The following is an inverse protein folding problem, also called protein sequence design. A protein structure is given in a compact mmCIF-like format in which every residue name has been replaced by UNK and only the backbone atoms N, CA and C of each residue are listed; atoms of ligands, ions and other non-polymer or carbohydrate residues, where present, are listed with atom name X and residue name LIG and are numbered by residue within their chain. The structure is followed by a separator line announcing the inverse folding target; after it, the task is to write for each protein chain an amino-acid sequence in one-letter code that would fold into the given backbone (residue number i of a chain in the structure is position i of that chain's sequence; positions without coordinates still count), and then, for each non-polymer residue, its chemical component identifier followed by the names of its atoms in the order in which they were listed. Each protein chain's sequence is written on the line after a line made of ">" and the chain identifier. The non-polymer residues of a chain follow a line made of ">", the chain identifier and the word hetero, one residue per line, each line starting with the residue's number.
data_IF_892911385379
#
_entry.id   IF_892911385379
#
_cell.length_a   1.000
_cell.length_b   1.000
_cell.length_c   1.000
_cell.angle_alpha   90.00
_cell.angle_beta   90.00
_cell.angle_gamma   90.00
#
_symmetry.space_group_name_H-M   'P 1'
#
loop_
_entity.id
_entity.type
_entity.pdbx_description
1 polymer ?
#
# COMPACT_ATOMS: atom_id res chain seq x y z
N UNK A 1 15.14 9.71 -21.22
CA UNK A 1 13.84 10.61 -21.36
C UNK A 1 12.82 10.53 -19.77
N UNK A 2 13.19 9.10 -19.07
CA UNK A 2 12.97 8.86 -18.02
C UNK A 2 13.73 9.43 -16.68
N UNK A 3 14.96 9.94 -17.02
CA UNK A 3 15.86 10.21 -16.22
C UNK A 3 15.82 11.92 -15.81
N UNK A 4 15.21 12.74 -16.86
CA UNK A 4 14.90 13.52 -16.85
C UNK A 4 13.57 14.10 -16.39
N UNK A 5 13.00 13.28 -16.45
CA UNK A 5 11.11 13.10 -16.02
C UNK A 5 11.59 12.50 -14.23
N UNK A 6 12.67 12.35 -13.86
CA UNK A 6 13.16 12.02 -12.22
C UNK A 6 13.26 13.02 -11.76
N UNK A 7 14.36 14.16 -12.64
CA UNK A 7 14.96 15.24 -12.12
C UNK A 7 13.60 16.37 -11.66
N UNK A 8 12.39 16.03 -12.15
CA UNK A 8 11.35 17.11 -12.67
C UNK A 8 10.66 16.59 -11.67
N UNK A 9 10.40 15.56 -11.50
CA UNK A 9 9.05 15.31 -10.09
C UNK A 9 9.87 15.46 -8.71
N UNK A 10 11.38 15.20 -8.55
CA UNK A 10 11.87 15.38 -7.19
C UNK A 10 11.86 16.80 -6.98
N UNK A 11 11.74 17.69 -8.24
CA UNK A 11 11.41 19.71 -7.53
C UNK A 11 10.22 19.67 -6.45
N UNK A 12 9.13 18.31 -7.01
CA UNK A 12 8.00 18.64 -6.40
C UNK A 12 8.12 18.57 -4.76
N UNK A 13 6.79 18.99 -4.11
CA UNK A 13 6.82 18.64 -2.88
C UNK A 13 5.60 17.69 -2.38
N UNK A 14 5.66 16.62 -1.44
CA UNK A 14 4.19 16.23 -1.47
C UNK A 14 4.09 15.35 0.05
N UNK A 15 2.95 16.10 0.25
CA UNK A 15 2.24 15.39 1.54
C UNK A 15 1.87 13.71 1.52
N UNK A 16 2.06 12.69 2.76
CA UNK A 16 1.85 11.57 2.44
C UNK A 16 1.14 11.21 4.20
N UNK A 17 -0.21 10.71 3.94
CA UNK A 17 -0.84 10.25 5.28
C UNK A 17 -1.49 9.00 4.97
N UNK A 18 -2.18 8.28 6.31
CA UNK A 18 -1.97 8.05 7.05
C UNK A 18 -1.30 7.11 8.10
N UNK A 19 -1.17 6.03 7.30
CA UNK A 19 -0.70 4.77 7.85
C UNK A 19 0.56 4.45 7.87
N UNK A 20 1.86 4.74 8.98
CA UNK A 20 3.45 4.01 9.38
C UNK A 20 2.69 2.91 10.08
N UNK A 21 3.98 1.98 10.13
CA UNK A 21 4.02 0.63 11.47
C UNK A 21 5.38 0.06 10.72
N UNK A 22 5.36 -0.62 12.04
CA UNK A 22 6.68 -1.21 12.48
C UNK A 22 6.45 -2.88 11.30
N UNK A 23 6.78 -2.87 10.17
CA UNK A 23 6.95 -4.17 9.88
C UNK A 23 8.09 -5.37 9.94
N UNK A 24 7.68 -5.96 11.25
CA UNK A 24 8.83 -7.10 12.05
C UNK A 24 8.98 -8.04 11.07
N UNK A 25 9.72 -9.13 10.44
CA UNK A 25 10.37 -10.23 9.71
C UNK A 25 10.66 -11.13 10.54
N UNK A 26 9.81 -12.33 10.35
CA UNK A 26 10.92 -13.62 11.10
C UNK A 26 10.95 -14.85 9.96
N UNK A 27 12.49 -15.20 9.39
CA UNK A 27 12.68 -16.24 8.35
C UNK A 27 12.24 -17.44 9.41
N UNK A 28 10.90 -18.11 9.41
CA UNK A 28 11.03 -19.24 10.16
C UNK A 28 11.68 -20.69 9.37
N UNK A 29 11.89 -21.14 10.65
CA UNK A 29 12.39 -22.41 10.35
C UNK A 29 11.92 -23.72 10.88
N UNK A 30 11.91 -25.01 10.40
CA UNK A 30 11.00 -26.05 11.20
C UNK A 30 10.94 -25.98 12.82
N UNK A 31 12.02 -25.70 13.03
CA UNK A 31 12.50 -25.76 14.64
C UNK A 31 11.47 -25.00 15.57
N UNK A 32 11.54 -23.60 14.95
CA UNK A 32 10.31 -22.47 15.45
C UNK A 32 8.87 -22.71 15.24
N UNK A 33 8.42 -23.58 14.00
CA UNK A 33 7.21 -23.97 13.97
C UNK A 33 7.04 -25.20 14.72
N UNK A 34 7.89 -26.31 15.23
CA UNK A 34 7.74 -27.55 16.01
C UNK A 34 7.57 -27.08 17.62
N UNK A 35 8.29 -26.18 17.86
CA UNK A 35 8.48 -25.54 19.25
C UNK A 35 6.88 -25.33 19.59
N UNK A 36 6.34 -24.41 18.78
CA UNK A 36 5.15 -23.86 18.73
C UNK A 36 3.95 -24.91 18.80
N UNK A 37 4.29 -25.88 18.18
CA UNK A 37 3.28 -27.01 18.27
C UNK A 37 3.42 -28.01 19.20
N UNK A 38 5.06 -27.87 20.02
CA UNK A 38 5.20 -28.75 21.07
C UNK A 38 3.93 -27.93 22.37
N UNK A 39 4.67 -26.36 22.23
CA UNK A 39 3.80 -25.72 23.30
C UNK A 39 2.24 -26.31 23.73
N UNK A 40 1.64 -26.32 22.54
CA UNK A 40 -0.14 -26.16 22.75
C UNK A 40 -0.15 -27.63 22.99
N UNK A 41 0.35 -28.71 22.10
CA UNK A 41 0.07 -29.87 21.52
C UNK A 41 -0.63 -30.37 20.58
N UNK A 42 0.00 -31.35 19.29
CA UNK A 42 -0.40 -31.38 18.39
C UNK A 42 -2.22 -31.33 18.18
N UNK A 43 -3.57 -31.98 18.83
CA UNK A 43 -4.14 -32.20 19.11
C UNK A 43 -5.38 -30.99 19.12
N UNK A 44 -4.68 -29.98 20.19
CA UNK A 44 -5.31 -28.66 20.42
C UNK A 44 -4.46 -28.11 19.08
N UNK A 45 -4.03 -27.81 18.40
CA UNK A 45 -3.37 -27.16 17.57
C UNK A 45 -4.38 -27.11 16.09
N UNK A 46 -4.10 -28.80 15.65
CA UNK A 46 -5.52 -29.08 14.89
C UNK A 46 -6.90 -28.76 14.76
N UNK A 47 -7.66 -28.69 15.97
CA UNK A 47 -9.12 -28.77 16.43
C UNK A 47 -8.93 -26.89 16.37
N UNK A 48 -8.39 -26.60 16.71
CA UNK A 48 -8.27 -24.45 16.42
C UNK A 48 -7.94 -24.80 14.57
N UNK A 49 -7.50 -25.24 14.45
CA UNK A 49 -7.21 -25.28 12.18
C UNK A 49 -8.53 -25.47 11.75
N UNK A 50 -9.11 -26.26 12.39
CA UNK A 50 -11.02 -26.91 11.84
C UNK A 50 -11.56 -25.85 12.43
N UNK A 51 -11.35 -25.17 13.30
CA UNK A 51 -12.85 -23.85 13.74
C UNK A 51 -11.92 -22.68 12.65
N UNK A 52 -10.92 -22.88 12.05
CA UNK A 52 -10.45 -21.44 11.76
C UNK A 52 -11.03 -20.33 12.06
N UNK A 53 -9.97 -19.57 13.09
CA UNK A 53 -10.03 -18.44 13.84
C UNK A 53 -9.79 -17.43 12.30
N UNK A 54 -10.77 -16.61 12.43
CA UNK A 54 -10.41 -15.54 11.53
C UNK A 54 -9.92 -14.10 11.65
N UNK A 55 -9.82 -14.14 13.48
CA UNK A 55 -8.47 -13.03 14.16
C UNK A 55 -8.06 -13.97 15.28
N UNK A 56 -6.85 -13.09 15.13
CA UNK A 56 -5.93 -13.82 16.76
C UNK A 56 -6.08 -12.75 17.74
N UNK A 57 -7.08 -13.79 18.84
CA UNK A 57 -7.21 -13.03 20.08
C UNK A 57 -6.43 -13.84 21.28
N UNK A 58 -5.81 -14.56 21.05
CA UNK A 58 -4.99 -15.81 21.39
C UNK A 58 -4.02 -16.17 20.91
N UNK A 59 -2.41 -16.92 21.69
CA UNK A 59 -1.74 -17.52 20.40
C UNK A 59 -2.11 -18.67 19.99
N UNK A 60 -2.76 -19.41 20.42
CA UNK A 60 -3.17 -20.67 20.07
C UNK A 60 -3.86 -19.99 18.62
N UNK A 61 -4.59 -19.42 18.92
CA UNK A 61 -5.39 -19.04 16.84
C UNK A 61 -4.39 -18.70 16.16
N UNK A 62 -3.06 -17.85 16.85
CA UNK A 62 -2.05 -17.60 15.60
C UNK A 62 -1.57 -19.02 15.01
N UNK A 63 -0.78 -19.85 16.00
CA UNK A 63 -0.16 -21.03 15.63
C UNK A 63 -1.35 -21.80 14.71
N UNK A 64 -2.34 -22.27 15.05
CA UNK A 64 -3.51 -22.63 14.70
C UNK A 64 -3.44 -21.84 12.80
N UNK A 65 -3.26 -20.51 12.61
CA UNK A 65 -3.72 -20.45 11.23
C UNK A 65 -2.35 -20.20 10.51
N UNK A 66 -1.10 -20.17 11.56
CA UNK A 66 0.65 -20.40 10.95
C UNK A 66 0.42 -21.53 10.14
N UNK A 67 -0.12 -23.02 10.60
CA UNK A 67 0.15 -24.19 10.48
C UNK A 67 -0.51 -24.14 9.43
N UNK A 68 -1.66 -23.71 9.02
CA UNK A 68 -2.61 -23.74 8.15
C UNK A 68 -2.06 -23.30 6.63
N UNK A 69 -1.24 -22.35 6.74
CA UNK A 69 -0.68 -21.31 5.86
C UNK A 69 0.54 -21.95 5.23
N UNK A 70 1.64 -22.81 6.54
CA UNK A 70 2.62 -23.65 6.24
C UNK A 70 1.65 -25.09 4.88
N UNK A 71 1.13 -25.85 5.33
CA UNK A 71 0.63 -26.90 5.00
C UNK A 71 -0.12 -27.29 4.07
N UNK A 72 -0.59 -25.79 3.59
CA UNK A 72 -1.36 -24.95 2.39
C UNK A 72 -0.09 -24.53 1.07
N UNK A 73 0.67 -23.85 1.56
CA UNK A 73 1.71 -23.01 1.01
C UNK A 73 1.17 -21.68 0.49
N UNK A 74 -0.08 -21.48 1.15
CA UNK A 74 -0.77 -20.25 0.68
C UNK A 74 -0.28 -19.08 1.52
N UNK A 75 -0.05 -18.22 0.84
CA UNK A 75 -0.17 -16.70 1.90
C UNK A 75 -1.03 -16.01 2.73
N UNK A 76 -0.91 -15.84 3.51
CA UNK A 76 -2.32 -15.15 4.52
C UNK A 76 -2.18 -13.97 5.57
N UNK A 77 -3.05 -13.42 5.34
CA UNK A 77 -3.12 -11.93 6.65
C UNK A 77 -4.29 -12.04 7.36
N UNK A 78 -3.80 -12.14 8.93
CA UNK A 78 -4.92 -12.24 9.89
C UNK A 78 -4.92 -11.43 11.01
N UNK A 79 -5.94 -10.36 11.29
CA UNK A 79 -5.64 -9.35 12.09
C UNK A 79 -5.33 -9.65 13.30
N UNK A 80 -4.64 -9.28 14.34
CA UNK A 80 -4.21 -9.38 15.51
C UNK A 80 -5.35 -8.23 16.46
N UNK A 81 -6.15 -8.44 17.20
CA UNK A 81 -6.90 -7.57 17.87
C UNK A 81 -7.01 -7.69 19.63
N UNK A 82 -6.60 -8.29 19.79
CA UNK A 82 -5.81 -8.29 21.45
C UNK A 82 -4.42 -7.65 21.45
N UNK A 83 -4.32 -6.51 21.94
CA UNK A 83 -3.19 -5.93 22.21
C UNK A 83 -2.09 -6.34 23.21
N UNK A 84 -2.31 -7.34 24.32
CA UNK A 84 -1.38 -8.10 25.36
C UNK A 84 -0.84 -8.82 24.70
N UNK A 85 -1.07 -9.14 23.32
CA UNK A 85 -0.31 -10.37 22.90
C UNK A 85 1.41 -9.70 22.41
N UNK A 86 1.38 -8.66 22.37
CA UNK A 86 2.58 -8.20 21.81
C UNK A 86 3.92 -8.95 22.41
N UNK A 87 3.23 -8.76 24.01
CA UNK A 87 4.64 -9.57 24.83
C UNK A 87 4.79 -10.86 24.75
N UNK A 88 3.40 -11.70 24.13
CA UNK A 88 3.74 -13.29 23.98
C UNK A 88 4.61 -13.17 22.35
N UNK A 89 4.33 -12.48 21.37
CA UNK A 89 5.13 -12.49 20.16
C UNK A 89 6.64 -11.96 20.75
N UNK A 90 6.71 -10.82 21.52
CA UNK A 90 8.27 -10.25 21.31
C UNK A 90 8.80 -11.57 22.39
N UNK A 91 8.75 -12.34 22.86
CA UNK A 91 9.00 -13.46 24.09
C UNK A 91 9.01 -14.53 23.00
N UNK A 92 8.69 -14.88 21.79
CA UNK A 92 8.57 -15.84 21.60
C UNK A 92 9.74 -15.90 19.96
N UNK A 93 9.73 -14.71 19.40
CA UNK A 93 10.02 -14.50 18.03
C UNK A 93 11.38 -13.02 18.33
N UNK A 94 12.42 -13.62 18.00
CA UNK A 94 13.41 -12.69 17.06
C UNK A 94 12.70 -12.42 16.23
N UNK A 95 12.87 -10.88 15.78
CA UNK A 95 12.67 -10.70 14.27
C UNK A 95 14.04 -10.26 13.78
N UNK A 96 14.60 -11.27 13.05
CA UNK A 96 15.36 -11.23 11.42
C UNK A 96 15.80 -9.60 11.27
N UNK A 97 14.84 -8.79 10.69
CA UNK A 97 14.69 -7.35 9.99
C UNK A 97 13.01 -6.75 10.80
N UNK A 98 13.25 -5.25 11.19
CA UNK A 98 12.17 -4.49 11.43
C UNK A 98 12.22 -3.37 10.78
N UNK A 99 11.72 -2.81 9.79
CA UNK A 99 11.58 -1.66 8.76
C UNK A 99 10.69 -0.85 8.75
N UNK A 100 10.68 0.35 8.22
CA UNK A 100 9.10 0.61 8.35
C UNK A 100 8.35 0.33 7.19
N UNK A 101 7.22 -0.06 7.71
CA UNK A 101 5.63 -0.67 7.09
C UNK A 101 4.95 0.46 6.94
N UNK A 102 3.59 0.26 6.18
CA UNK A 102 2.63 1.04 5.87
C UNK A 102 3.18 2.16 4.56
N UNK A 103 2.11 2.28 4.41
CA UNK A 103 1.74 2.97 2.39
C UNK A 103 2.18 4.76 2.89
N UNK A 104 2.11 5.32 3.90
CA UNK A 104 2.78 6.53 3.91
C UNK A 104 4.03 6.91 4.38
N UNK A 105 4.43 5.95 5.07
CA UNK A 105 5.89 5.54 6.05
C UNK A 105 6.57 5.08 4.73
N UNK A 106 6.41 4.28 3.81
CA UNK A 106 6.73 3.61 2.71
C UNK A 106 7.35 4.93 1.51
N UNK A 107 5.92 5.61 1.63
CA UNK A 107 6.46 6.35 0.35
C UNK A 107 7.07 7.81 0.99
N UNK A 108 6.84 7.87 2.15
CA UNK A 108 7.57 8.98 2.63
C UNK A 108 9.18 8.81 2.70
N UNK A 109 9.76 7.55 2.87
CA UNK A 109 10.95 7.61 3.14
C UNK A 109 11.22 6.92 1.54
N UNK A 110 11.14 6.74 0.70
CA UNK A 110 11.22 6.44 -0.96
C UNK A 110 11.20 8.02 -1.14
N UNK A 111 10.10 8.66 -1.14
CA UNK A 111 10.28 10.55 -1.99
C UNK A 111 11.65 10.66 -1.22
N UNK A 112 11.93 10.66 -0.13
CA UNK A 112 13.27 11.54 1.03
C UNK A 112 14.39 10.91 0.17
N UNK A 113 14.77 9.82 0.36
CA UNK A 113 15.80 9.21 -0.48
C UNK A 113 16.30 9.69 -1.86
N UNK A 114 14.73 9.72 -2.55
CA UNK A 114 15.05 10.23 -3.97
C UNK A 114 15.37 11.93 -4.18
N UNK A 115 15.87 12.55 -2.92
CA UNK A 115 15.56 13.86 -2.39
C UNK A 115 14.81 14.71 -3.33
N UNK A 116 13.33 14.59 -3.13
CA UNK A 116 12.24 15.44 -3.23
C UNK A 116 12.33 16.79 -2.87
N UNK A 117 11.92 17.98 -3.36
CA UNK A 117 11.95 19.01 -2.49
C UNK A 117 11.81 19.47 -0.97
N UNK A 118 10.17 18.41 -0.63
CA UNK A 118 9.72 18.48 0.47
C UNK A 118 8.95 17.23 0.23
N UNK A 119 9.23 16.22 1.97
CA UNK A 119 7.96 15.23 1.63
C UNK A 119 7.55 15.47 2.96
N UNK A 120 6.47 16.05 3.48
CA UNK A 120 5.75 16.08 4.59
C UNK A 120 4.79 14.72 4.88
N UNK A 121 5.25 14.02 5.92
CA UNK A 121 4.51 12.97 6.20
C UNK A 121 3.51 13.07 7.54
N UNK A 122 2.78 12.43 7.39
CA UNK A 122 1.62 12.20 8.75
C UNK A 122 1.46 11.18 9.13
N UNK A 123 1.28 10.69 10.64
CA UNK A 123 0.68 9.83 10.89
C UNK A 123 -0.31 9.70 12.27
N UNK A 124 -0.97 9.35 12.48
CA UNK A 124 -1.96 10.07 14.04
C UNK A 124 -0.49 9.70 15.69
N UNK A 125 -0.21 8.68 15.56
CA UNK A 125 0.60 7.80 16.03
C UNK A 125 2.22 7.70 15.56
N UNK A 126 3.27 8.97 16.24
CA UNK A 126 4.69 8.68 15.72
C UNK A 126 5.52 8.37 17.16
N UNK A 127 5.38 7.27 17.70
CA UNK A 127 6.38 6.83 18.88
C UNK A 127 7.56 6.68 18.72
N UNK A 128 8.36 6.99 19.23
CA UNK A 128 9.98 6.71 19.00
C UNK A 128 10.55 5.84 18.69
N UNK A 129 10.33 4.74 18.58
CA UNK A 129 10.56 3.53 17.84
C UNK A 129 10.00 3.77 16.02
N UNK A 130 8.71 4.28 16.26
CA UNK A 130 8.49 4.08 14.80
C UNK A 130 9.33 5.03 13.92
N UNK A 131 9.56 6.13 14.83
CA UNK A 131 9.87 7.86 13.79
C UNK A 131 11.55 7.16 13.71
N UNK A 132 12.39 6.84 14.45
CA UNK A 132 13.49 6.01 14.08
C UNK A 132 13.73 5.23 12.46
N UNK A 133 12.33 5.01 12.26
CA UNK A 133 12.43 3.56 10.95
C UNK A 133 12.33 4.96 10.08
N UNK A 134 12.13 6.56 10.06
CA UNK A 134 11.91 7.67 9.14
C UNK A 134 13.63 7.50 8.70
N UNK A 135 13.93 7.25 7.42
CA UNK A 135 15.45 7.95 6.63
C UNK A 135 15.52 9.20 7.02
N UNK A 136 17.07 9.33 7.73
CA UNK A 136 17.57 10.55 8.11
C UNK A 136 17.86 11.98 7.40
N UNK A 137 16.97 12.22 6.55
CA UNK A 137 16.91 12.98 5.20
C UNK A 137 16.63 14.82 5.31
N UNK A 138 16.99 15.61 5.60
CA UNK A 138 16.49 16.81 5.16
C UNK A 138 15.27 17.30 4.74
N UNK A 139 15.54 16.84 3.92
CA UNK A 139 13.66 17.04 3.27
C UNK A 139 12.75 16.50 3.78
N UNK A 140 12.73 15.44 5.07
CA UNK A 140 11.37 14.91 5.20
C UNK A 140 11.04 15.41 6.69
N UNK A 141 9.75 15.85 6.44
CA UNK A 141 9.21 16.97 7.55
C UNK A 141 7.82 16.34 7.78
N UNK A 142 7.61 16.27 9.48
CA UNK A 142 6.58 15.97 10.39
C UNK A 142 5.64 17.36 10.49
N UNK A 143 4.08 17.36 10.56
CA UNK A 143 3.75 18.47 11.08
C UNK A 143 3.40 18.47 12.73
N UNK A 144 3.95 19.53 13.53
CA UNK A 144 3.65 19.78 14.59
C UNK A 144 2.74 20.72 14.92
N UNK A 145 2.24 21.16 15.97
CA UNK A 145 1.43 22.31 16.50
C UNK A 145 2.62 22.80 17.68
N UNK A 146 3.17 24.24 18.03
CA UNK A 146 3.54 24.67 18.82
C UNK A 146 3.38 26.01 18.93
N UNK A 147 2.89 26.32 20.00
CA UNK A 147 2.55 27.67 20.35
C UNK A 147 1.35 28.18 19.65
N UNK A 148 0.63 27.35 19.53
CA UNK A 148 -0.76 27.76 18.16
C UNK A 148 0.08 27.91 16.48
N UNK A 149 1.19 27.63 16.37
CA UNK A 149 1.47 27.47 15.20
C UNK A 149 2.27 26.35 14.42
N UNK A 150 1.91 26.16 13.09
CA UNK A 150 2.57 25.00 12.10
C UNK A 150 4.04 24.95 12.19
N UNK A 151 4.95 24.14 12.66
CA UNK A 151 5.97 23.83 12.80
C UNK A 151 6.47 22.65 12.06
N UNK A 152 7.23 22.42 10.69
CA UNK A 152 8.07 21.23 10.07
C UNK A 152 8.78 21.07 11.15
N UNK A 153 9.14 19.33 11.66
CA UNK A 153 10.29 19.34 11.78
C UNK A 153 10.34 17.66 11.21
N UNK A 154 11.87 17.68 11.61
CA UNK A 154 12.27 15.84 11.32
C UNK A 154 11.49 14.79 11.72
N UNK A 155 11.02 14.04 11.38
CA UNK A 155 9.80 12.92 12.07
C UNK A 155 10.45 12.42 13.12
N UNK A 156 12.32 12.38 13.34
CA UNK A 156 12.84 12.12 15.15
C UNK A 156 13.10 12.85 15.68
N UNK A 157 12.71 14.16 15.34
CA UNK A 157 12.07 15.26 16.73
C UNK A 157 10.84 15.61 16.95
N UNK A 158 10.00 14.87 16.62
CA UNK A 158 8.41 15.39 16.43
C UNK A 158 7.63 14.10 17.01
N UNK A 159 8.59 13.09 17.46
CA UNK A 159 7.88 11.96 18.04
C UNK A 159 7.41 12.07 19.28
N UNK A 160 6.42 11.55 19.81
CA UNK A 160 5.58 11.35 21.16
C UNK A 160 5.63 10.60 22.27
N UNK A 161 6.32 10.37 23.35
CA UNK A 161 6.77 9.22 24.20
C UNK A 161 5.62 8.93 24.83
N UNK A 162 5.29 7.70 24.46
CA UNK A 162 3.89 7.37 24.93
C UNK A 162 2.59 7.12 24.05
N UNK A 163 3.19 7.41 22.65
CA UNK A 163 2.06 6.97 21.34
C UNK A 163 2.41 5.60 21.11
N UNK A 164 1.04 4.51 20.87
CA UNK A 164 1.05 3.36 20.27
C UNK A 164 2.10 3.00 18.92
N UNK A 165 2.51 2.02 19.01
CA UNK A 165 3.27 1.45 17.89
C UNK A 165 2.65 0.45 17.71
N UNK A 166 2.24 0.48 15.98
CA UNK A 166 1.97 -0.52 15.66
C UNK A 166 2.55 -1.17 14.88
N UNK A 167 2.69 -2.67 15.07
CA UNK A 167 3.71 -3.74 14.47
C UNK A 167 2.81 -4.94 13.71
N UNK A 168 3.27 -5.02 12.80
CA UNK A 168 2.72 -6.05 11.69
C UNK A 168 3.82 -7.23 11.87
N UNK A 169 3.35 -7.97 12.18
CA UNK A 169 4.68 -9.41 12.37
C UNK A 169 4.30 -10.61 10.36
N UNK A 170 5.43 -10.48 10.13
CA UNK A 170 6.02 -10.81 8.71
C UNK A 170 6.34 -12.17 9.03
N UNK A 171 5.71 -13.38 8.80
CA UNK A 171 6.44 -14.69 9.02
C UNK A 171 6.58 -15.35 7.44
N UNK A 172 7.81 -15.30 7.31
CA UNK A 172 8.48 -15.92 5.97
C UNK A 172 9.12 -17.28 5.88
N UNK A 173 8.02 -18.15 4.97
CA UNK A 173 8.29 -19.67 4.94
C UNK A 173 8.77 -20.14 3.66
N UNK A 174 9.71 -21.16 3.80
CA UNK A 174 10.36 -21.24 2.16
C UNK A 174 9.75 -22.67 1.89
N UNK A 175 9.68 -23.32 0.76
CA UNK A 175 9.05 -24.82 0.04
C UNK A 175 10.36 -25.27 0.82
N UNK A 176 9.47 -26.77 1.16
CA UNK A 176 10.66 -27.96 1.66
C UNK A 176 11.03 -27.87 3.41
N UNK A 177 10.73 -26.30 3.69
CA UNK A 177 10.39 -26.73 5.09
C UNK A 177 9.88 -27.58 5.87
N UNK A 178 10.33 -28.76 7.19
CA UNK A 178 9.86 -29.70 7.67
C UNK A 178 8.89 -29.42 8.67
N UNK A 179 8.05 -29.67 9.35
CA UNK A 179 7.99 -29.71 10.98
C UNK A 179 6.84 -30.77 10.84
N UNK A 180 6.71 -31.42 12.36
CA UNK A 180 5.51 -32.79 12.57
C UNK A 180 4.18 -32.02 13.19
N UNK A 181 3.41 -32.29 12.61
CA UNK A 181 1.91 -31.93 13.64
C UNK A 181 1.46 -33.47 14.35
N UNK A 182 1.98 -33.83 15.42
CA UNK A 182 1.50 -34.89 15.61
C UNK A 182 2.67 -36.15 15.09
N UNK A 183 1.58 -37.44 14.13
CA UNK A 183 2.80 -38.18 13.46
C UNK A 183 2.79 -37.46 12.13
N UNK A 184 2.12 -36.79 12.14
CA UNK A 184 2.22 -35.92 10.60
C UNK A 184 2.96 -35.42 10.29
N UNK A 185 4.32 -36.04 9.23
CA UNK A 185 5.28 -34.97 8.66
C UNK A 185 4.43 -33.99 7.60
N UNK A 186 4.71 -32.55 7.97
CA UNK A 186 4.65 -31.56 7.22
C UNK A 186 5.12 -30.53 6.45
N UNK A 187 5.29 -31.26 4.92
CA UNK A 187 6.68 -30.58 4.15
C UNK A 187 5.81 -28.75 3.31
N UNK A 188 6.23 -27.72 3.56
CA UNK A 188 5.79 -26.98 3.07
C UNK A 188 5.96 -26.87 1.52
N UNK A 189 4.67 -26.76 0.46
CA UNK A 189 5.00 -26.95 -1.08
C UNK A 189 5.40 -25.93 -1.25
N UNK A 190 5.07 -24.70 -1.49
CA UNK A 190 5.33 -23.14 -1.58
C UNK A 190 5.93 -22.10 -0.34
N UNK A 191 6.82 -21.56 -1.26
CA UNK A 191 7.41 -20.53 -0.02
C UNK A 191 6.33 -18.95 -0.40
N UNK A 192 6.41 -18.44 0.84
CA UNK A 192 5.36 -17.47 1.15
C UNK A 192 5.89 -17.36 2.57
N UNK A 193 4.51 -16.02 2.79
CA UNK A 193 4.44 -15.18 4.65
C UNK A 193 3.41 -15.47 4.99
N UNK A 194 3.11 -15.76 5.99
CA UNK A 194 1.99 -15.24 7.09
C UNK A 194 2.13 -13.67 7.54
N UNK A 195 1.12 -13.30 7.27
CA UNK A 195 1.09 -11.79 7.99
C UNK A 195 0.35 -11.83 9.24
N UNK A 196 0.63 -11.63 10.68
CA UNK A 196 -0.24 -10.87 11.91
C UNK A 196 -0.12 -9.69 11.41
N UNK A 197 -1.66 -9.04 11.37
CA UNK A 197 -1.85 -7.67 10.94
C UNK A 197 -2.32 -6.78 12.66
N UNK A 198 -1.77 -6.05 13.42
CA UNK A 198 -1.98 -5.30 14.25
C UNK A 198 -2.98 -4.13 14.15
N UNK A 199 -4.49 -4.71 14.77
CA UNK A 199 -5.50 -3.64 14.71
C UNK A 199 -6.04 -3.73 15.80
N UNK A 200 -5.55 -3.03 16.52
CA UNK A 200 -6.06 -2.24 17.99
C UNK A 200 -6.72 -0.93 17.88
N UNK A 201 -7.11 -0.68 19.27
CA UNK A 201 -8.27 0.22 19.37
C UNK A 201 -7.49 1.38 19.07
N UNK A 202 -6.42 1.50 19.70
CA UNK A 202 -5.16 2.31 19.99
C UNK A 202 -4.76 3.19 19.10
N UNK A 203 -5.28 2.26 18.00
CA UNK A 203 -4.45 2.89 16.64
C UNK A 203 -5.97 3.41 15.49
N UNK A 204 -5.82 4.75 14.93
CA UNK A 204 -7.03 5.09 14.38
C UNK A 204 -6.24 6.11 13.41
N UNK A 205 -7.43 6.22 12.21
CA UNK A 205 -6.80 6.97 11.53
C UNK A 205 -7.44 8.51 11.27
N UNK A 206 -7.03 9.52 11.65
CA UNK A 206 -7.61 11.29 11.53
C UNK A 206 -6.76 11.59 12.07
N UNK A 207 -6.65 13.23 11.28
CA UNK A 207 -5.75 13.99 12.05
C UNK A 207 -6.16 14.97 12.90
N UNK A 208 -5.06 15.03 13.74
CA UNK A 208 -5.01 15.40 15.07
C UNK A 208 -5.78 16.35 15.14
N UNK A 209 -7.05 17.20 16.20
CA UNK A 209 -7.71 18.13 16.12
C UNK A 209 -7.28 19.56 15.90
N UNK A 210 -5.70 19.68 16.57
CA UNK A 210 -4.95 21.07 16.30
C UNK A 210 -4.46 20.84 15.40
N UNK A 211 -4.10 20.05 14.69
CA UNK A 211 -3.45 19.94 12.99
C UNK A 211 -4.36 20.43 11.99
N UNK A 212 -5.76 20.18 12.01
CA UNK A 212 -6.61 19.60 11.01
C UNK A 212 -6.74 21.60 10.70
N UNK A 213 -6.61 22.57 11.17
CA UNK A 213 -6.84 23.73 10.79
C UNK A 213 -6.07 24.27 10.07
N UNK A 214 -5.06 23.59 9.45
CA UNK A 214 -3.57 23.61 9.24
C UNK A 214 -3.16 23.11 8.20
N UNK A 215 -4.46 22.41 7.75
CA UNK A 215 -4.33 21.40 6.47
C UNK A 215 -4.03 22.11 5.22
N UNK A 216 -4.92 23.24 5.17
CA UNK A 216 -4.72 24.15 4.10
C UNK A 216 -3.65 24.89 3.63
N UNK A 217 -2.91 25.05 4.83
CA UNK A 217 -1.58 25.86 4.67
C UNK A 217 -0.78 24.64 4.08
N UNK A 218 -1.05 23.08 4.45
CA UNK A 218 0.13 21.80 4.37
C UNK A 218 -0.23 21.51 2.78
N UNK A 219 -1.68 21.91 2.30
CA UNK A 219 -2.07 21.75 0.96
C UNK A 219 -1.76 22.78 -0.11
N UNK A 220 -1.19 23.90 0.57
CA UNK A 220 -0.53 25.08 -0.37
C UNK A 220 0.97 24.43 -0.16
N UNK A 221 1.64 24.41 0.89
CA UNK A 221 3.23 23.97 0.52
C UNK A 221 3.30 22.87 0.11
N UNK A 222 2.51 21.45 -0.65
CA UNK A 222 2.62 20.91 -1.59
C UNK A 222 1.94 20.73 -2.53
N UNK A 223 2.43 20.02 -3.70
CA UNK A 223 2.27 19.73 -5.18
C UNK A 223 1.40 18.74 -5.83
N UNK A 224 1.06 17.94 -4.37
CA UNK A 224 0.13 17.14 -4.52
C UNK A 224 0.42 16.37 -2.86
N UNK A 225 -0.71 15.52 -2.99
CA UNK A 225 -1.28 14.67 -1.41
C UNK A 225 -1.25 12.85 -1.59
N UNK A 226 -0.62 12.27 -1.35
CA UNK A 226 -0.83 10.62 -1.59
C UNK A 226 -1.52 10.39 -0.13
N UNK A 227 -2.84 9.12 0.00
CA UNK A 227 -3.34 9.36 1.23
C UNK A 227 -3.72 7.61 0.86
N UNK A 228 -3.76 7.22 2.03
CA UNK A 228 -3.71 5.61 2.40
C UNK A 228 -3.99 5.39 3.76
N UNK A 229 -4.28 4.14 4.38
CA UNK A 229 -4.47 3.71 5.67
C UNK A 229 -6.11 3.18 6.29
N UNK A 230 -6.92 3.61 5.27
CA UNK A 230 -8.07 3.32 5.49
C UNK A 230 -8.89 2.01 5.77
N UNK A 231 -7.75 1.19 5.26
CA UNK A 231 -8.17 -0.50 5.70
C UNK A 231 -7.95 -0.63 6.75
N UNK A 232 -7.23 0.28 7.56
CA UNK A 232 -6.94 0.13 9.53
C UNK A 232 -8.30 0.74 9.97
N UNK A 233 -9.24 1.48 9.69
CA UNK A 233 -10.76 1.85 10.63
C UNK A 233 -11.15 0.42 10.55
N UNK A 234 -11.83 0.68 11.94
CA UNK A 234 -13.09 -0.08 12.57
C UNK A 234 -14.26 0.02 12.02
N UNK A 235 -15.16 -1.13 11.79
CA UNK A 235 -16.47 -0.12 11.62
C UNK A 235 -17.42 -0.01 13.65
N UNK A 236 -16.50 -0.09 14.35
CA UNK A 236 -16.72 0.48 15.03
C UNK A 236 -15.60 0.12 16.58
N UNK A 237 -15.77 1.50 17.42
CA UNK A 237 -14.84 1.55 18.58
C UNK A 237 -15.57 1.94 19.92
N UNK A 238 -14.88 0.90 21.16
CA UNK A 238 -15.67 1.40 21.89
C UNK A 238 -15.99 2.89 22.72
N UNK A 239 -15.42 3.36 22.18
CA UNK A 239 -15.82 4.87 22.71
C UNK A 239 -17.42 5.43 21.92
N UNK A 240 -18.04 4.64 21.10
CA UNK A 240 -18.81 4.67 20.40
C UNK A 240 -18.76 5.37 19.00
N UNK A 241 -17.52 5.64 18.59
CA UNK A 241 -17.53 6.04 17.53
C UNK A 241 -17.39 5.05 16.58
N UNK A 242 -17.85 5.17 15.09
CA UNK A 242 -17.37 4.36 14.36
C UNK A 242 -17.36 4.32 12.78
N UNK A 243 -16.71 3.68 11.98
CA UNK A 243 -16.23 4.22 10.43
C UNK A 243 -16.84 5.53 9.46
N UNK A 244 -18.13 5.53 9.99
CA UNK A 244 -18.32 6.75 9.30
C UNK A 244 -18.00 8.08 9.81
N UNK A 245 -17.77 7.89 11.00
CA UNK A 245 -17.14 9.27 11.92
C UNK A 245 -15.60 9.50 11.21
N UNK A 246 -15.08 8.65 11.15
CA UNK A 246 -13.31 8.46 10.37
C UNK A 246 -13.64 9.13 9.34
N UNK A 247 -14.60 7.85 8.40
CA UNK A 247 -14.55 8.74 7.14
C UNK A 247 -14.91 10.11 6.39
N UNK A 248 -16.13 10.84 7.32
CA UNK A 248 -16.39 12.06 7.70
C UNK A 248 -15.34 13.05 7.70
N UNK A 249 -14.55 12.67 8.77
CA UNK A 249 -13.29 13.04 8.96
C UNK A 249 -12.12 12.83 7.89
N UNK A 250 -12.02 12.14 7.30
CA UNK A 250 -11.10 12.23 6.43
C UNK A 250 -11.59 12.70 4.86
N UNK A 251 -12.71 12.97 4.88
CA UNK A 251 -13.40 13.77 3.70
C UNK A 251 -12.92 15.13 3.88
N UNK A 252 -13.18 15.51 4.86
CA UNK A 252 -13.02 16.92 5.73
C UNK A 252 -11.28 17.72 5.25
N UNK A 253 -10.51 16.23 5.93
CA UNK A 253 -9.40 16.08 5.54
C UNK A 253 -8.32 16.75 3.76
N UNK A 254 -9.38 16.38 3.28
CA UNK A 254 -9.40 16.48 1.52
C UNK A 254 -10.08 17.43 1.16
N UNK A 255 -10.68 17.82 1.71
CA UNK A 255 -11.15 19.04 1.00
C UNK A 255 -10.42 20.01 1.68
N UNK A 256 -9.83 20.75 2.67
CA UNK A 256 -9.03 21.23 3.75
C UNK A 256 -7.73 21.40 2.92
N UNK A 257 -6.98 20.17 2.52
CA UNK A 257 -6.02 20.38 1.72
C UNK A 257 -5.88 20.64 0.38
N UNK A 258 -7.01 20.78 -0.20
CA UNK A 258 -7.76 21.33 -1.20
C UNK A 258 -7.75 22.82 -1.06
N UNK A 259 -7.86 23.65 -0.25
CA UNK A 259 -8.87 24.55 0.01
C UNK A 259 -8.07 25.99 -0.33
N UNK A 260 -6.47 26.26 -0.12
CA UNK A 260 -6.15 27.33 -0.61
C UNK A 260 -5.40 27.28 -2.42
N UNK A 261 -5.70 26.05 -2.66
CA UNK A 261 -5.10 25.42 -4.45
C UNK A 261 -5.44 23.97 -4.51
N UNK A 262 -5.74 23.81 -5.63
CA UNK A 262 -6.11 22.19 -5.85
C UNK A 262 -5.03 21.61 -6.39
N UNK A 263 -4.94 20.97 -5.18
CA UNK A 263 -3.59 20.01 -4.60
C UNK A 263 -4.26 18.56 -4.95
N UNK A 264 -3.56 17.96 -6.06
CA UNK A 264 -3.82 16.31 -6.53
C UNK A 264 -3.78 15.42 -5.52
N UNK A 265 -4.85 15.03 -5.71
CA UNK A 265 -4.97 14.11 -4.32
C UNK A 265 -4.54 12.62 -5.03
N UNK A 266 -3.86 11.39 -4.48
CA UNK A 266 -3.74 10.02 -4.75
C UNK A 266 -4.48 9.27 -3.80
N UNK A 267 -5.07 8.50 -3.71
CA UNK A 267 -5.52 7.18 -2.83
C UNK A 267 -4.70 6.13 -3.23
N UNK A 268 -4.08 5.70 -2.71
CA UNK A 268 -3.49 4.15 -2.26
C UNK A 268 -3.81 3.37 -2.26
N UNK A 269 -5.07 2.53 -2.65
CA UNK A 269 -6.40 1.69 -1.93
C UNK A 269 -5.54 0.33 -1.64
N UNK A 270 -6.28 -0.65 -0.93
CA UNK A 270 -5.36 -1.19 0.07
C UNK A 270 -6.56 -2.63 0.30
N UNK A 271 -6.16 -3.98 0.06
CA UNK A 271 -7.03 -5.27 0.47
C UNK A 271 -8.07 -4.93 1.55
N UNK A 272 -9.26 -4.70 1.89
CA UNK A 272 -10.31 -4.29 2.74
C UNK A 272 -11.23 -5.61 2.83
N UNK A 273 -10.49 -6.51 3.61
CA UNK A 273 -11.29 -7.79 3.70
C UNK A 273 -12.65 -7.51 3.90
N UNK A 274 -12.99 -6.60 5.54
CA UNK A 274 -14.69 -6.24 5.71
C UNK A 274 -15.46 -5.77 4.36
N UNK A 275 -16.55 -6.01 3.46
CA UNK A 275 -17.27 -5.30 2.46
C UNK A 275 -17.75 -4.40 2.99
N UNK A 276 -18.20 -4.22 4.12
CA UNK A 276 -19.18 -3.07 4.69
C UNK A 276 -18.21 -2.13 4.27
N UNK A 277 -17.22 -1.97 4.90
CA UNK A 277 -15.85 -0.94 5.37
C UNK A 277 -15.29 -0.56 3.86
N UNK A 278 -15.35 -2.14 2.83
CA UNK A 278 -14.40 -1.35 1.94
C UNK A 278 -15.85 -0.44 1.07
N UNK A 279 -17.22 -1.02 0.58
CA UNK A 279 -17.99 0.10 0.96
C UNK A 279 -17.67 1.52 0.99
N UNK A 280 -17.84 1.27 2.30
CA UNK A 280 -17.23 2.86 2.68
C UNK A 280 -16.49 3.77 2.33
N UNK A 281 -15.40 2.80 2.20
CA UNK A 281 -14.47 3.24 1.95
C UNK A 281 -14.73 4.42 0.12
N UNK A 282 -14.62 3.45 -0.53
CA UNK A 282 -14.73 3.82 -1.98
C UNK A 282 -15.90 4.71 -1.42
N UNK A 283 -17.14 4.73 -1.69
CA UNK A 283 -18.44 5.61 -1.71
C UNK A 283 -17.94 6.79 -0.61
N UNK A 284 -17.21 7.20 0.41
CA UNK A 284 -16.54 8.32 0.91
C UNK A 284 -15.64 9.35 0.20
N UNK A 285 -14.68 8.59 -0.54
CA UNK A 285 -13.24 8.64 -0.78
C UNK A 285 -12.93 8.59 -2.07
N UNK A 286 -13.68 8.00 -3.11
CA UNK A 286 -13.03 7.86 -4.42
C UNK A 286 -13.42 9.23 -5.17
N UNK A 287 -15.21 9.56 -4.89
CA UNK A 287 -15.08 11.10 -5.49
C UNK A 287 -14.55 11.91 -5.13
N UNK A 288 -13.78 12.32 -4.04
CA UNK A 288 -13.34 13.56 -3.76
C UNK A 288 -11.54 13.76 -3.95
N UNK A 289 -11.17 12.19 -4.47
CA UNK A 289 -9.45 11.98 -5.07
C UNK A 289 -9.37 12.36 -6.39
N UNK A 290 -8.36 12.54 -6.89
CA UNK A 290 -8.10 12.85 -8.69
C UNK A 290 -7.48 11.62 -9.28
N UNK A 291 -6.29 10.99 -7.93
CA UNK A 291 -6.09 9.77 -8.67
C UNK A 291 -6.29 8.41 -7.93
N UNK A 292 -6.53 7.68 -8.35
CA UNK A 292 -6.41 6.00 -7.33
C UNK A 292 -5.45 4.68 -7.58
N UNK A 293 -4.88 4.88 -6.75
CA UNK A 293 -3.94 3.25 -7.47
C UNK A 293 -4.31 1.84 -6.43
N UNK A 294 -4.33 1.00 -7.47
CA UNK A 294 -4.78 -0.35 -6.98
C UNK A 294 -4.11 -1.60 -7.84
N UNK A 295 -4.47 -2.67 -7.34
CA UNK A 295 -3.90 -4.08 -7.95
C UNK A 295 -4.97 -4.76 -8.63
N UNK A 296 -4.90 -5.63 -9.32
CA UNK A 296 -5.63 -6.75 -9.73
C UNK A 296 -7.41 -7.16 -9.17
N UNK A 297 -6.26 -7.73 -7.72
CA UNK A 297 -8.00 -8.04 -7.25
C UNK A 297 -8.48 -6.70 -6.03
N UNK A 298 -8.00 -5.92 -6.45
CA UNK A 298 -8.64 -4.79 -5.65
C UNK A 298 -9.46 -3.94 -6.48
N UNK A 299 -9.47 -3.45 -7.65
CA UNK A 299 -10.39 -3.64 -9.06
C UNK A 299 -11.69 -4.31 -8.86
N UNK A 300 -11.27 -5.68 -9.01
CA UNK A 300 -12.62 -6.64 -9.12
C UNK A 300 -13.01 -6.58 -7.36
N UNK A 301 -12.36 -6.00 -6.52
CA UNK A 301 -13.29 -5.82 -4.57
C UNK A 301 -13.52 -4.16 -5.12
N UNK A 302 -13.34 -3.57 -5.78
CA UNK A 302 -14.14 -2.06 -6.33
C UNK A 302 -15.62 -2.01 -6.75
N UNK A 303 -15.31 -3.32 -8.24
CA UNK A 303 -16.66 -2.98 -9.51
C UNK A 303 -17.54 -4.19 -8.42
N UNK A 304 -16.87 -5.28 -7.44
CA UNK A 304 -18.21 -6.05 -6.34
C UNK A 304 -18.66 -4.61 -5.95
N UNK A 305 -17.99 -4.04 -5.23
CA UNK A 305 -18.83 -3.07 -4.01
C UNK A 305 -19.84 -2.14 -5.15
N UNK A 306 -19.65 -1.81 -6.27
CA UNK A 306 -20.49 -1.17 -7.04
C UNK A 306 -21.57 -1.83 -7.36
N UNK A 307 -21.38 -3.22 -7.91
CA UNK A 307 -22.62 -3.74 -8.09
C UNK A 307 -22.17 -4.44 -9.33
N UNK A 308 -21.14 -4.43 -9.95
CA UNK A 308 -20.74 -4.96 -11.16
C UNK A 308 -19.81 -6.23 -10.85
N UNK A 309 -20.79 -7.18 -10.17
CA UNK A 309 -20.55 -8.67 -9.95
C UNK A 309 -19.95 -9.59 -10.63
N UNK A 310 -20.44 -9.56 -11.64
CA UNK A 310 -20.23 -10.39 -12.86
C UNK A 310 -19.03 -10.11 -13.30
N UNK A 311 -18.57 -8.99 -13.86
CA UNK A 311 -17.11 -8.37 -14.65
C UNK A 311 -15.92 -8.45 -13.05
N UNK A 312 -16.44 -8.39 -11.72
CA UNK A 312 -15.57 -8.71 -10.81
C UNK A 312 -15.57 -10.06 -10.97
N UNK A 313 -16.13 -11.06 -11.12
CA UNK A 313 -16.17 -12.17 -11.03
C UNK A 313 -15.37 -12.68 -12.47
N UNK A 314 -15.22 -11.82 -13.40
CA UNK A 314 -14.70 -12.62 -14.54
C UNK A 314 -13.13 -12.12 -14.71
N UNK A 315 -12.72 -10.95 -13.68
CA UNK A 315 -11.31 -10.49 -13.84
C UNK A 315 -10.71 -11.13 -12.94
N UNK A 316 -11.38 -11.53 -11.66
CA UNK A 316 -10.45 -13.18 -10.91
C UNK A 316 -10.32 -14.03 -11.24
N UNK A 317 -11.57 -14.99 -12.22
CA UNK A 317 -11.25 -16.17 -12.69
C UNK A 317 -10.32 -15.58 -13.53
N UNK A 318 -10.07 -15.39 -14.84
CA UNK A 318 -9.82 -14.79 -16.57
C UNK A 318 -8.57 -14.23 -15.98
N UNK A 319 -8.31 -13.12 -15.66
CA UNK A 319 -7.41 -12.11 -15.45
C UNK A 319 -6.83 -11.46 -16.94
N UNK A 320 -8.10 -11.16 -17.85
CA UNK A 320 -8.19 -10.56 -19.00
C UNK A 320 -8.02 -9.11 -18.58
N UNK A 321 -6.65 -8.95 -19.37
CA UNK A 321 -6.82 -7.40 -19.83
C UNK A 321 -7.75 -6.84 -20.42
N UNK A 322 -8.51 -7.55 -21.18
CA UNK A 322 -10.32 -6.96 -21.87
C UNK A 322 -10.97 -6.37 -20.57
N UNK A 323 -11.08 -6.88 -19.63
CA UNK A 323 -12.09 -6.99 -18.66
C UNK A 323 -11.69 -6.15 -17.09
N UNK A 324 -10.39 -6.27 -17.06
CA UNK A 324 -9.24 -4.96 -16.78
C UNK A 324 -9.29 -3.23 -16.94
N UNK A 325 -9.57 -3.31 -18.16
CA UNK A 325 -9.73 -2.15 -18.84
C UNK A 325 -11.21 -1.69 -18.92
N UNK A 326 -12.48 -2.64 -19.38
CA UNK A 326 -13.71 -1.86 -19.35
C UNK A 326 -13.63 -1.71 -17.16
N UNK A 327 -13.48 -2.59 -16.64
CA UNK A 327 -14.24 -1.87 -15.48
C UNK A 327 -13.42 -0.79 -14.70
N UNK A 328 -12.22 -0.69 -15.38
CA UNK A 328 -11.27 0.72 -15.03
C UNK A 328 -11.51 1.95 -15.99
N UNK A 329 -12.80 1.71 -17.02
CA UNK A 329 -13.30 2.88 -17.50
C UNK A 329 -14.50 3.00 -16.28
N UNK A 330 -15.64 1.65 -16.21
CA UNK A 330 -16.48 1.72 -15.15
C UNK A 330 -16.05 2.64 -14.09
N UNK A 331 -14.89 2.34 -13.24
CA UNK A 331 -14.68 3.09 -12.07
C UNK A 331 -14.25 4.36 -12.71
N UNK A 332 -13.65 4.86 -13.32
CA UNK A 332 -13.07 6.44 -14.26
C UNK A 332 -14.53 7.04 -14.28
N UNK A 333 -15.55 6.80 -14.61
CA UNK A 333 -16.80 7.35 -15.15
C UNK A 333 -17.85 7.71 -13.77
N UNK A 334 -18.22 6.60 -12.72
CA UNK A 334 -18.69 6.12 -11.68
C UNK A 334 -17.84 7.00 -10.39
N UNK A 335 -16.59 7.64 -10.75
CA UNK A 335 -16.34 8.28 -9.57
C UNK A 335 -15.09 9.26 -9.70
N UNK A 336 -16.04 9.91 -11.19
CA UNK A 336 -15.02 10.49 -11.88
C UNK A 336 -13.82 11.31 -11.11
N UNK A 337 -13.25 10.33 -11.53
CA UNK A 337 -11.36 10.46 -11.46
C UNK A 337 -10.75 11.07 -12.58
N UNK A 338 -9.79 11.64 -12.09
CA UNK A 338 -8.74 11.92 -13.32
C UNK A 338 -8.09 11.17 -14.04
N UNK A 339 -7.74 10.34 -13.32
CA UNK A 339 -6.61 9.10 -13.69
C UNK A 339 -6.43 7.94 -12.81
N UNK A 340 -6.87 6.40 -13.07
CA UNK A 340 -6.59 5.30 -12.77
C UNK A 340 -5.77 4.79 -13.13
N UNK A 341 -4.98 4.55 -11.96
CA UNK A 341 -3.69 3.30 -11.98
C UNK A 341 -4.05 2.13 -11.45
N UNK A 342 -3.50 0.84 -12.66
CA UNK A 342 -3.83 -0.83 -12.39
C UNK A 342 -2.18 -1.12 -12.31
N UNK A 343 -2.02 -1.92 -10.91
CA UNK A 343 -0.54 -2.46 -11.33
C UNK A 343 -0.79 -3.99 -10.61
N UNK A 344 0.10 -4.76 -11.63
CA UNK A 344 -0.33 -6.08 -11.56
C UNK A 344 1.53 -6.77 -11.34
N UNK A 345 1.62 -7.53 -11.21
CA UNK A 345 2.75 -8.30 -11.43
C UNK A 345 3.51 -8.45 -12.94
N UNK A 346 2.82 -8.32 -13.55
CA UNK A 346 3.26 -8.55 -15.21
C UNK A 346 2.70 -6.95 -16.04
N UNK A 347 1.81 -6.11 -15.78
CA UNK A 347 2.10 -4.58 -16.57
C UNK A 347 1.60 -4.15 -15.30
N UNK A 348 1.48 -2.23 -15.30
CA UNK A 348 1.33 -1.24 -15.17
C UNK A 348 0.38 -0.55 -15.76
N UNK A 349 -0.89 0.29 -15.67
CA UNK A 349 -1.72 0.69 -16.63
C UNK A 349 -2.60 2.35 -15.98
N UNK A 350 -2.48 2.86 -17.15
CA UNK A 350 -3.48 3.98 -16.56
C UNK A 350 -4.45 4.23 -17.66
N UNK A 351 -5.64 4.50 -16.81
CA UNK A 351 -6.81 5.21 -18.18
C UNK A 351 -7.26 6.50 -17.25
N UNK A 352 -7.12 7.11 -18.27
CA UNK A 352 -8.20 8.78 -18.32
C UNK A 352 -9.02 8.97 -18.91
N UNK A 353 -9.97 9.79 -18.71
CA UNK A 353 -10.85 10.60 -19.91
C UNK A 353 -9.75 11.30 -21.08
N UNK A 354 -10.72 11.49 -22.18
CA UNK A 354 -9.43 11.97 -23.35
C UNK A 354 -9.27 13.21 -22.93
N UNK A 355 -9.90 14.37 -22.20
CA UNK A 355 -9.56 15.50 -22.04
C UNK A 355 -8.28 15.85 -21.08
N UNK A 356 -7.46 14.73 -20.48
CA UNK A 356 -6.46 14.52 -19.70
C UNK A 356 -5.44 14.95 -20.38
N UNK A 357 -4.86 16.12 -19.43
CA UNK A 357 -3.82 17.53 -19.90
C UNK A 357 -2.57 16.39 -20.77
N UNK A 358 -2.42 15.31 -20.84
CA UNK A 358 -1.14 14.83 -21.05
C UNK A 358 -1.57 13.54 -22.23
N UNK A 359 -0.52 13.58 -23.07
CA UNK A 359 -0.78 12.43 -24.06
C UNK A 359 -0.63 11.41 -23.63
N UNK A 360 -0.59 10.17 -24.42
CA UNK A 360 -0.27 9.01 -24.36
C UNK A 360 0.91 8.64 -23.94
N UNK A 361 2.07 8.99 -24.63
CA UNK A 361 3.16 9.05 -24.57
C UNK A 361 3.98 10.06 -23.08
N UNK A 362 2.96 10.73 -22.78
CA UNK A 362 3.64 11.57 -21.31
C UNK A 362 3.14 10.44 -20.40
N UNK A 363 1.81 9.64 -20.66
CA UNK A 363 1.56 8.76 -19.64
C UNK A 363 2.03 7.16 -19.52
N UNK A 364 2.49 7.17 -20.51
CA UNK A 364 3.94 6.01 -21.30
C UNK A 364 5.06 6.13 -20.40
N UNK A 365 5.49 7.11 -20.25
CA UNK A 365 6.75 7.90 -19.66
C UNK A 365 6.59 7.97 -18.01
N UNK A 366 5.22 7.95 -17.61
CA UNK A 366 5.02 7.84 -16.04
C UNK A 366 5.05 6.53 -15.94
N UNK A 367 4.43 5.67 -16.20
CA UNK A 367 4.52 3.98 -16.17
C UNK A 367 5.97 3.49 -16.35
N UNK A 368 6.72 4.19 -17.28
CA UNK A 368 8.58 3.48 -17.17
C UNK A 368 8.78 4.12 -15.77
N UNK A 369 8.64 5.38 -15.75
CA UNK A 369 9.62 5.61 -13.88
C UNK A 369 9.23 4.75 -12.87
N UNK A 370 7.74 4.79 -13.27
CA UNK A 370 7.28 3.78 -11.97
C UNK A 370 7.44 2.05 -11.92
N UNK A 371 7.68 1.47 -13.19
CA UNK A 371 8.27 0.67 -13.16
C UNK A 371 9.08 0.53 -12.64
N UNK A 372 10.29 1.21 -13.04
CA UNK A 372 11.97 0.98 -12.88
C UNK A 372 12.06 1.79 -11.85
N UNK A 373 11.32 2.03 -10.69
CA UNK A 373 11.30 2.19 -9.24
C UNK A 373 11.17 0.77 -8.95
N UNK A 374 10.25 0.49 -8.67
CA UNK A 374 9.78 -0.85 -8.62
C UNK A 374 10.76 -2.22 -8.15
N UNK A 375 11.44 -2.27 -9.89
CA UNK A 375 12.46 -2.57 -9.96
C UNK A 375 13.46 -2.42 -9.12
N UNK A 376 14.41 -1.11 -9.13
CA UNK A 376 15.21 -1.15 -8.31
C UNK A 376 15.01 -1.54 -6.82
N UNK A 377 14.06 -1.04 -6.61
CA UNK A 377 13.24 -1.43 -5.33
C UNK A 377 13.22 -3.10 -4.61
N UNK A 378 12.71 -3.66 -6.30
CA UNK A 378 12.63 -5.18 -5.93
C UNK A 378 14.54 -5.25 -5.57
N UNK A 379 14.85 -5.48 -6.62
CA UNK A 379 16.58 -5.95 -7.13
C UNK A 379 17.10 -5.42 -5.44
N UNK A 380 16.84 -4.33 -4.66
CA UNK A 380 17.76 -3.51 -3.65
C UNK A 380 17.24 -3.91 -2.11
N UNK A 381 15.88 -4.13 -2.29
CA UNK A 381 14.98 -3.77 -1.33
C UNK A 381 14.78 -3.35 -0.73
N UNK A 382 15.26 -1.87 -0.77
CA UNK A 382 15.27 -0.36 -1.04
C UNK A 382 15.92 0.61 -1.68
N UNK A 383 15.07 1.48 -1.83
CA UNK A 383 15.66 2.77 -2.88
C UNK A 383 16.34 3.55 -1.86
N UNK A 384 17.74 3.68 -1.45
CA UNK A 384 18.28 4.63 -0.55
C UNK A 384 18.71 6.01 -1.38
N UNK A 385 19.27 6.04 -2.56
CA UNK A 385 19.55 7.35 -3.82
C UNK A 385 18.64 7.18 -4.72
N UNK A 386 18.85 8.07 -5.29
CA UNK A 386 19.09 8.66 -7.01
C UNK A 386 19.28 7.69 -8.01
N UNK A 387 20.58 7.50 -7.04
CA UNK A 387 21.75 6.48 -8.39
C UNK A 387 20.93 5.07 -8.27
N UNK A 388 20.13 4.71 -7.57
CA UNK A 388 19.72 2.98 -7.45
C UNK A 388 18.83 3.06 -8.54
N UNK A 389 17.94 4.44 -8.77
CA UNK A 389 17.49 4.18 -10.08
C UNK A 389 18.07 3.22 -11.52
N UNK A 390 19.00 3.73 -11.22
CA UNK A 390 20.23 3.00 -12.37
C UNK A 390 19.77 1.25 -12.48
N UNK A 391 19.97 0.94 -11.17
CA UNK A 391 19.51 -0.57 -11.09
C UNK A 391 18.10 -1.31 -11.95
N UNK A 392 17.05 -0.05 -11.41
CA UNK A 392 16.24 -0.52 -12.39
C UNK A 392 16.27 -0.25 -13.64
N UNK A 393 16.76 0.30 -14.24
CA UNK A 393 16.87 0.45 -15.54
C UNK A 393 17.13 -0.77 -16.36
N UNK A 394 18.46 -1.28 -15.40
CA UNK A 394 18.84 -2.48 -15.94
C UNK A 394 17.55 -4.10 -15.82
N UNK A 395 17.16 -3.85 -15.05
CA UNK A 395 16.03 -5.04 -15.36
C UNK A 395 14.99 -4.76 -16.38
N UNK A 396 15.37 -6.06 -17.30
CA UNK A 396 14.50 -5.85 -18.27
C UNK A 396 13.34 -5.78 -18.30
N UNK A 397 12.20 -5.55 -19.29
CA UNK A 397 10.97 -5.86 -19.13
C UNK A 397 10.37 -7.06 -19.09
N UNK A 398 9.49 -7.76 -18.41
CA UNK A 398 8.87 -9.30 -18.38
C UNK A 398 8.76 -10.05 -19.30
N UNK A 399 9.04 -11.14 -19.86
CA UNK A 399 8.66 -12.13 -20.63
C UNK A 399 7.39 -12.37 -21.51
N UNK A 400 6.67 -11.55 -20.91
CA UNK A 400 5.34 -11.22 -20.88
C UNK A 400 4.84 -9.85 -22.00
N UNK A 401 5.93 -9.54 -22.19
CA UNK A 401 6.09 -8.00 -23.08
C UNK A 401 4.82 -7.66 -23.92
N UNK A 402 5.12 -8.77 -25.09
CA UNK A 402 4.60 -8.77 -26.23
C UNK A 402 3.33 -9.71 -25.99
N UNK A 403 2.45 -10.15 -25.48
CA UNK A 403 1.97 -10.76 -24.86
C UNK A 403 0.94 -9.86 -24.38
N UNK A 404 1.42 -8.92 -23.64
CA UNK A 404 0.22 -8.28 -22.64
C UNK A 404 -0.12 -6.77 -23.83
N UNK A 405 0.91 -6.49 -25.23
CA UNK A 405 0.91 -5.66 -25.89
C UNK A 405 -0.38 -5.92 -26.74
N UNK A 406 -0.32 -7.39 -27.40
CA UNK A 406 -1.39 -7.62 -28.30
C UNK A 406 -2.59 -8.21 -27.71
N UNK A 407 -2.62 -8.65 -26.49
CA UNK A 407 -4.05 -8.69 -25.72
C UNK A 407 -4.60 -6.94 -25.21
N UNK A 408 -3.53 -6.01 -24.94
CA UNK A 408 -4.47 -4.51 -25.33
C UNK A 408 -4.53 -4.36 -26.55
N UNK A 409 -3.38 -4.21 -27.63
CA UNK A 409 -4.68 -3.93 -28.74
C UNK A 409 -6.13 -4.89 -29.41
N UNK A 410 -6.19 -5.89 -28.95
CA UNK A 410 -7.15 -6.59 -29.00
C UNK A 410 -8.40 -6.15 -28.20
N UNK A 411 -8.34 -6.09 -26.89
CA UNK A 411 -9.33 -4.76 -26.05
C UNK A 411 -9.29 -3.33 -26.56
N UNK A 412 -8.92 -2.93 -27.32
CA UNK A 412 -8.75 -1.92 -27.82
C UNK A 412 -9.97 -1.97 -29.14
N UNK A 413 -9.74 -3.46 -29.70
CA UNK A 413 -10.62 -2.98 -31.11
C UNK A 413 -11.75 -4.08 -30.31
N UNK A 414 -11.87 -4.09 -29.35
CA UNK A 414 -13.32 -4.55 -28.83
C UNK A 414 -14.22 -3.44 -27.38
N UNK A 415 -13.44 -2.79 -27.01
CA UNK A 415 -13.88 -1.60 -26.76
C UNK A 415 -14.25 -0.34 -27.22
N UNK A 416 -14.91 0.50 -26.63
CA UNK A 416 -14.69 1.75 -27.03
C UNK A 416 -13.90 2.41 -26.06
N UNK A 417 -13.07 3.12 -26.79
CA UNK A 417 -11.98 3.74 -25.67
C UNK A 417 -11.82 4.99 -26.56
N UNK A 418 -12.73 5.47 -27.27
CA UNK A 418 -12.52 7.36 -27.79
C UNK A 418 -12.91 8.17 -26.83
N UNK A 419 -13.16 7.93 -25.62
CA UNK A 419 -13.76 8.65 -24.91
C UNK A 419 -12.48 8.64 -23.33
N UNK A 420 -11.61 8.24 -23.32
CA UNK A 420 -10.25 7.50 -22.79
C UNK A 420 -9.18 7.72 -23.32
N UNK A 421 -7.75 8.14 -22.16
CA UNK A 421 -6.97 7.47 -23.01
C UNK A 421 -6.31 6.33 -21.84
N UNK A 422 -5.79 5.32 -22.49
CA UNK A 422 -5.62 3.90 -21.99
C UNK A 422 -4.25 3.45 -22.25
N UNK A 423 -3.03 3.90 -21.65
CA UNK A 423 -2.07 3.50 -22.01
C UNK A 423 -1.15 2.52 -20.75
N UNK A 424 -1.09 1.31 -21.10
CA UNK A 424 -0.06 -0.40 -20.63
C UNK A 424 0.87 -0.27 -21.05
N UNK A 425 2.13 -0.51 -19.99
CA UNK A 425 3.57 -0.99 -20.40
C UNK A 425 3.34 -2.41 -19.67
N UNK A 426 4.12 -3.25 -19.81
CA UNK A 426 4.91 -4.28 -19.12
C UNK A 426 6.22 -4.02 -18.03
N UNK A 427 5.88 -4.99 -17.42
CA UNK A 427 6.61 -4.32 -15.68
C UNK A 427 8.06 -4.72 -15.85
N UNK A 428 9.07 -4.07 -15.03
CA UNK A 428 10.57 -4.51 -14.99
C UNK A 428 10.55 -5.67 -14.08
N UNK A 429 10.70 -6.88 -14.31
CA UNK A 429 10.49 -7.77 -13.15
C UNK A 429 11.49 -8.65 -13.02
N UNK A 430 11.73 -8.38 -11.61
CA UNK A 430 12.93 -8.55 -10.90
C UNK A 430 12.77 -10.40 -10.72
N UNK A 431 13.60 -11.45 -11.66
CA UNK A 431 13.37 -12.96 -11.11
C UNK A 431 13.25 -13.26 -9.35
N UNK A 432 14.49 -12.83 -8.63
CA UNK A 432 14.38 -13.21 -7.59
C UNK A 432 14.74 -11.82 -6.90
N UNK A 433 13.78 -11.67 -6.39
CA UNK A 433 13.58 -10.09 -5.34
C UNK A 433 14.20 -10.06 -4.19
N UNK A 434 14.98 -9.04 -3.50
CA UNK A 434 15.22 -9.07 -1.93
C UNK A 434 13.96 -8.74 -1.16
N UNK A 435 12.69 -8.05 -1.56
CA UNK A 435 12.22 -8.04 -1.36
C UNK A 435 10.77 -7.43 -1.80
N UNK A 436 9.47 -8.26 -2.06
CA UNK A 436 8.12 -7.76 -2.46
C UNK A 436 7.10 -6.89 -1.49
N UNK A 437 7.04 -6.35 -0.35
CA UNK A 437 6.49 -5.06 0.10
C UNK A 437 7.02 -4.38 0.00
N UNK A 438 5.58 -3.33 0.10
CA UNK A 438 5.82 -1.64 -0.72
C UNK A 438 6.29 -1.66 -2.08
N UNK A 439 6.43 -2.47 -3.09
CA UNK A 439 6.18 -2.83 -4.67
C UNK A 439 5.07 -1.84 -4.95
N UNK A 440 3.67 -2.66 -4.65
CA UNK A 440 2.81 -1.19 -5.28
C UNK A 440 2.71 -0.03 -4.63
N UNK A 441 3.21 0.57 -3.76
CA UNK A 441 3.43 1.87 -3.09
C UNK A 441 4.30 2.80 -3.63
N UNK A 442 5.02 1.30 -4.49
CA UNK A 442 6.59 2.30 -5.00
C UNK A 442 5.99 2.85 -6.10
N UNK A 443 5.09 1.87 -6.93
CA UNK A 443 4.83 2.03 -8.26
C UNK A 443 3.75 3.53 -8.08
N UNK A 444 2.72 3.33 -7.54
CA UNK A 444 1.62 4.07 -7.22
C UNK A 444 2.38 5.83 -7.19
N UNK A 445 3.99 5.43 -5.98
CA UNK A 445 4.38 7.21 -6.11
C UNK A 445 4.84 7.18 -7.02
N UNK A 446 5.55 6.30 -7.84
CA UNK A 446 6.39 6.71 -8.71
C UNK A 446 5.96 7.56 -9.72
N UNK A 447 4.91 6.58 -10.29
CA UNK A 447 4.02 6.99 -11.24
C UNK A 447 3.21 8.13 -10.85
N UNK A 448 2.60 8.59 -9.90
CA UNK A 448 1.72 9.71 -9.10
C UNK A 448 2.63 11.06 -9.32
N UNK A 449 3.83 10.84 -8.42
CA UNK A 449 4.75 12.00 -8.50
C UNK A 449 5.88 12.55 -9.71
N UNK A 450 5.62 11.65 -11.20
CA UNK A 450 5.74 11.86 -12.47
C UNK A 450 4.75 12.10 -12.77
N UNK A 451 3.58 11.98 -12.90
CA UNK A 451 2.45 12.53 -13.96
C UNK A 451 2.39 13.70 -13.03
N UNK A 452 2.42 14.38 -12.08
CA UNK A 452 2.26 15.77 -11.42
C UNK A 452 3.43 16.40 -12.18
N UNK A 453 4.84 15.87 -12.19
CA UNK A 453 5.59 16.73 -12.83
C UNK A 453 5.27 17.18 -13.72
N UNK A 454 4.78 16.40 -14.53
CA UNK A 454 4.14 16.65 -16.56
C UNK A 454 3.22 17.17 -16.64
N UNK A 455 2.19 17.54 -15.51
CA UNK A 455 1.08 17.94 -15.73
C UNK A 455 2.06 19.84 -14.73
N UNK A 456 2.96 19.94 -14.08
CA UNK A 456 3.32 21.18 -13.69
C UNK A 456 4.26 21.73 -15.11
N UNK A 457 4.90 20.71 -15.61
CA UNK A 457 5.48 21.10 -17.08
C UNK A 457 4.33 22.03 -18.60
N UNK A 458 3.20 21.72 -18.20
CA UNK A 458 2.29 22.04 -19.10
C UNK A 458 1.40 23.34 -18.26
N UNK A 459 1.89 23.85 -17.12
CA UNK A 459 1.37 24.80 -16.45
C UNK A 459 -0.22 23.86 -15.85
N UNK A 460 -0.28 22.89 -16.39
CA UNK A 460 -2.15 22.34 -15.43
C UNK A 460 -2.01 21.60 -14.43
N UNK A 461 -0.93 21.87 -13.34
CA UNK A 461 -0.95 21.48 -12.26
C UNK A 461 -1.20 22.93 -10.94
#
# INVERSE_FOLDING_TARGET
>A
MVTGLMDEARKLSIYTAYNTNVDAITYLKGETVQRLIDEFGADVVRKRMDEYPRQINEPLDFVARLVHALKTGKPMAVPLVNEELHTWFDSHFDYDVERMGGQAGIIANLLANLDFRRVTVYTPHLAKKQAMMFVPKRNLFYPVIEDGRLVLKHPHEAYREGDPIKVNRIFEFRAGTTFKLGNETITVPFSGRFIVSARFESIRIYTEPELKPFLPAIGQMSDGAILSGYQGIKLRYSDGKDANHYLREAKKDILLLKRERDVKVHLEFASIQNRELRKKVIYNLFPLVDSVGMDEAEIAHVLNALGYSKLADRIFTYNRIEDTVLGGKILIDEMNLEILQIHTIYYIMYITHADNPLNEEELRSSLELATTLAAARASLGEVSSQEDFKVGLNVPYNERGEYVKLRFEEAKRRLRTREYKVVIIPTRLVKNPVSTVGLGDTISAGAFTSYLAMLRKKGAL
#
